data_IF_184161007901
#
_entry.id   IF_184161007901
#
_cell.length_a   1.000
_cell.length_b   1.000
_cell.length_c   1.000
_cell.angle_alpha   90.00
_cell.angle_beta   90.00
_cell.angle_gamma   90.00
#
_symmetry.space_group_name_H-M   'P 1'
#
loop_
_entity.id
_entity.type
_entity.pdbx_description
1 polymer ?
#
# COMPACT_ATOMS: atom_id res chain seq x y z
N UNK A 1 68.03 37.31 -17.04
CA UNK A 1 67.41 36.68 -16.82
C UNK A 1 66.42 36.37 -15.49
N UNK A 2 66.76 37.24 -14.13
CA UNK A 2 65.83 37.05 -13.52
C UNK A 2 64.56 38.08 -13.50
N UNK A 3 64.52 38.94 -14.26
CA UNK A 3 63.08 39.86 -14.74
C UNK A 3 62.16 39.03 -15.48
N UNK A 4 62.71 38.24 -16.12
CA UNK A 4 61.90 37.36 -16.89
C UNK A 4 61.11 36.55 -16.01
N UNK A 5 61.82 35.75 -14.99
CA UNK A 5 61.35 34.93 -13.94
C UNK A 5 60.14 35.47 -13.14
N UNK A 6 60.48 37.00 -12.62
CA UNK A 6 59.68 37.78 -12.23
C UNK A 6 58.10 37.91 -12.71
N UNK A 7 58.42 38.45 -14.25
CA UNK A 7 57.45 38.36 -15.07
C UNK A 7 56.55 37.40 -14.62
N UNK A 8 56.74 36.23 -15.24
CA UNK A 8 56.09 34.95 -15.27
C UNK A 8 55.68 34.42 -13.95
N UNK A 9 56.08 34.76 -12.97
CA UNK A 9 55.52 34.71 -11.73
C UNK A 9 54.28 35.70 -11.61
N UNK A 10 54.33 37.11 -11.75
CA UNK A 10 53.28 37.69 -11.52
C UNK A 10 51.97 37.46 -12.83
N UNK A 11 52.44 36.65 -13.42
CA UNK A 11 51.06 36.41 -14.26
C UNK A 11 50.70 35.12 -14.15
N UNK A 12 51.35 34.04 -13.45
CA UNK A 12 51.12 33.64 -12.77
C UNK A 12 50.21 33.45 -11.44
N UNK A 13 50.13 34.20 -10.71
CA UNK A 13 49.79 34.78 -9.81
C UNK A 13 48.46 35.50 -9.69
N UNK A 14 48.50 35.94 -11.02
CA UNK A 14 47.09 36.54 -11.60
C UNK A 14 46.26 35.73 -12.00
N UNK A 15 46.56 34.44 -12.92
CA UNK A 15 45.70 33.80 -13.45
C UNK A 15 45.14 32.36 -12.28
N UNK A 16 46.30 32.31 -10.82
CA UNK A 16 45.73 31.79 -10.27
C UNK A 16 44.12 32.52 -9.27
N UNK A 17 44.79 33.74 -9.24
CA UNK A 17 44.32 34.70 -8.06
C UNK A 17 42.46 34.95 -9.10
N UNK A 18 42.70 34.73 -10.41
CA UNK A 18 41.32 34.62 -10.71
C UNK A 18 40.67 33.31 -11.14
N UNK A 19 41.51 32.54 -10.73
CA UNK A 19 41.05 30.98 -10.80
C UNK A 19 40.25 30.89 -9.60
N UNK A 20 40.96 31.21 -8.39
CA UNK A 20 40.40 31.30 -6.81
C UNK A 20 39.15 31.81 -6.68
N UNK A 21 38.65 32.91 -7.58
CA UNK A 21 37.63 32.95 -7.60
C UNK A 21 36.08 32.10 -7.77
N UNK A 22 36.53 31.77 -9.23
CA UNK A 22 35.72 30.53 -9.73
C UNK A 22 35.74 29.19 -8.89
N UNK A 23 36.48 28.61 -7.92
CA UNK A 23 36.69 27.61 -7.17
C UNK A 23 35.73 28.30 -6.06
N UNK A 24 35.62 29.38 -5.54
CA UNK A 24 35.09 29.59 -4.29
C UNK A 24 33.50 29.53 -4.30
N UNK A 25 32.94 29.98 -5.38
CA UNK A 25 31.39 30.57 -6.07
C UNK A 25 31.06 28.95 -6.26
N UNK A 26 31.87 27.88 -6.93
CA UNK A 26 31.05 26.16 -6.92
C UNK A 26 31.08 25.20 -5.81
N UNK A 27 31.56 25.91 -4.94
CA UNK A 27 31.80 25.03 -3.48
C UNK A 27 30.18 25.14 -2.37
N UNK A 28 30.24 26.78 -2.67
CA UNK A 28 28.73 27.32 -1.81
C UNK A 28 27.38 26.91 -2.89
N UNK A 29 27.45 27.27 -4.20
CA UNK A 29 26.49 26.84 -4.57
C UNK A 29 26.31 25.37 -4.78
N UNK A 30 27.08 24.39 -4.68
CA UNK A 30 26.59 23.25 -4.39
C UNK A 30 26.02 22.66 -3.04
N UNK A 31 26.51 23.12 -2.13
CA UNK A 31 26.16 23.54 -0.93
C UNK A 31 24.60 23.67 -0.77
N UNK A 32 24.37 25.15 -1.25
CA UNK A 32 22.84 25.24 -1.20
C UNK A 32 22.08 24.44 -1.75
N UNK A 33 22.58 24.05 -3.05
CA UNK A 33 21.44 23.03 -3.94
C UNK A 33 21.29 21.64 -3.01
N UNK A 34 22.47 21.35 -2.32
CA UNK A 34 22.60 20.13 -1.28
C UNK A 34 21.71 20.28 -0.10
N UNK A 35 21.51 21.41 0.33
CA UNK A 35 20.58 22.01 1.30
C UNK A 35 19.32 21.72 1.48
N UNK A 36 19.11 22.76 -0.02
CA UNK A 36 17.23 22.25 -0.48
C UNK A 36 17.13 21.35 -0.69
N UNK A 37 17.85 20.37 -1.47
CA UNK A 37 17.71 18.95 -1.73
C UNK A 37 17.20 17.99 -0.48
N UNK A 38 17.71 18.44 0.64
CA UNK A 38 17.79 17.92 1.94
C UNK A 38 16.75 18.50 2.54
N UNK A 39 16.26 19.48 2.12
CA UNK A 39 14.83 19.86 3.25
C UNK A 39 13.62 19.28 2.17
N UNK A 40 13.62 19.20 0.78
CA UNK A 40 12.57 18.65 0.69
C UNK A 40 12.45 17.13 0.49
N UNK A 41 13.45 16.24 0.54
CA UNK A 41 13.50 14.91 0.83
C UNK A 41 13.09 14.59 2.15
N UNK A 42 13.40 15.59 3.33
CA UNK A 42 12.79 15.49 4.54
C UNK A 42 11.46 15.27 4.91
N UNK A 43 10.77 16.10 4.06
CA UNK A 43 9.20 16.72 3.43
C UNK A 43 8.51 15.40 3.20
N UNK A 44 9.68 14.83 1.87
CA UNK A 44 8.90 13.51 1.13
C UNK A 44 8.93 12.40 2.18
N UNK A 45 9.91 12.35 2.77
CA UNK A 45 10.00 10.77 4.08
C UNK A 45 9.16 11.01 5.08
N UNK A 46 8.88 12.56 5.59
CA UNK A 46 8.20 12.71 6.10
C UNK A 46 6.46 12.36 5.76
N UNK A 47 6.28 12.62 4.40
CA UNK A 47 4.77 12.49 3.63
C UNK A 47 4.62 11.05 3.76
N UNK A 48 5.68 10.28 3.45
CA UNK A 48 5.60 8.84 3.15
C UNK A 48 5.59 8.17 4.16
N UNK A 49 6.25 8.43 5.29
CA UNK A 49 5.93 7.94 6.69
C UNK A 49 4.11 7.77 7.06
N UNK A 50 3.83 9.49 6.85
CA UNK A 50 2.45 9.55 6.97
C UNK A 50 1.37 8.85 6.64
N UNK A 51 2.08 8.49 5.40
CA UNK A 51 1.47 7.45 4.43
C UNK A 51 1.27 5.86 4.65
N UNK A 52 2.54 5.33 4.92
CA UNK A 52 2.71 4.01 5.39
C UNK A 52 2.16 4.34 7.33
N UNK A 53 1.80 5.13 8.10
CA UNK A 53 1.07 5.07 9.16
C UNK A 53 -0.17 4.69 8.96
N UNK A 54 -0.88 5.68 8.17
CA UNK A 54 -2.37 5.75 7.77
C UNK A 54 -2.46 3.36 7.33
N UNK A 55 -1.61 3.68 5.82
CA UNK A 55 -1.95 1.60 5.81
C UNK A 55 -1.84 1.18 7.01
N UNK A 56 -0.70 1.11 7.80
CA UNK A 56 -0.43 0.53 8.86
C UNK A 56 -1.70 0.33 9.81
N UNK A 57 -2.57 1.77 9.87
CA UNK A 57 -3.56 1.64 10.66
C UNK A 57 -5.05 1.04 10.00
N UNK A 58 -4.94 1.15 8.98
CA UNK A 58 -6.21 0.75 8.09
C UNK A 58 -5.56 -0.97 8.36
N UNK A 59 -4.76 -1.57 7.84
CA UNK A 59 -3.56 -2.71 8.07
C UNK A 59 -4.48 -3.52 8.99
N UNK A 60 -4.15 -2.57 10.26
CA UNK A 60 -4.37 -3.45 11.96
C UNK A 60 -6.36 -3.19 11.76
N UNK A 61 -6.59 -2.41 11.67
CA UNK A 61 -8.15 -2.20 10.78
C UNK A 61 -8.74 -3.35 10.44
N UNK A 62 -8.08 -3.56 9.50
CA UNK A 62 -8.50 -4.56 8.35
C UNK A 62 -8.35 -5.96 8.81
N UNK A 63 -7.17 -6.34 9.70
CA UNK A 63 -7.07 -7.37 10.42
C UNK A 63 -8.13 -7.80 11.62
N UNK A 64 -8.50 -6.85 11.92
CA UNK A 64 -9.76 -6.98 13.25
C UNK A 64 -10.69 -6.81 12.63
N UNK A 65 -11.49 -6.28 10.74
CA UNK A 65 -12.19 -6.57 10.29
C UNK A 65 -11.98 -7.52 8.87
N UNK A 66 -11.80 -8.55 9.09
CA UNK A 66 -11.84 -9.82 8.17
C UNK A 66 -12.71 -9.38 7.06
N UNK A 67 -12.50 -9.94 6.17
CA UNK A 67 -13.16 -9.46 4.91
C UNK A 67 -14.43 -10.23 4.76
N UNK A 68 -15.67 -9.92 5.77
CA UNK A 68 -16.67 -10.53 5.99
C UNK A 68 -17.86 -9.33 5.30
N UNK A 69 -18.00 -8.01 5.69
CA UNK A 69 -18.87 -7.16 5.15
C UNK A 69 -19.52 -7.40 3.66
N UNK A 70 -18.78 -7.37 2.67
CA UNK A 70 -19.18 -7.39 1.21
C UNK A 70 -19.37 -9.04 0.83
N UNK A 71 -18.22 -9.77 1.15
CA UNK A 71 -18.82 -11.14 0.95
C UNK A 71 -20.00 -11.87 1.62
N UNK A 72 -20.25 -11.50 2.62
CA UNK A 72 -21.63 -11.52 3.35
C UNK A 72 -22.84 -11.36 2.60
N UNK A 73 -22.72 -10.23 2.10
CA UNK A 73 -24.25 -9.87 1.73
C UNK A 73 -24.53 -10.63 0.58
N UNK A 74 -23.83 -11.35 -0.20
CA UNK A 74 -23.82 -12.09 -1.47
C UNK A 74 -24.18 -13.81 -0.96
N UNK A 75 -23.17 -14.03 0.29
CA UNK A 75 -23.03 -15.38 0.87
C UNK A 75 -24.44 -15.68 1.57
N UNK A 76 -25.38 -14.64 2.68
CA UNK A 76 -26.36 -14.35 3.36
C UNK A 76 -27.52 -14.29 2.55
N UNK A 77 -27.49 -13.51 1.44
CA UNK A 77 -28.95 -13.97 0.70
C UNK A 77 -28.46 -14.93 -0.28
N UNK A 78 -27.73 -15.89 -0.86
CA UNK A 78 -27.74 -17.38 -1.42
C UNK A 78 -28.38 -18.33 0.16
N UNK A 79 -27.90 -17.89 1.33
CA UNK A 79 -28.06 -18.69 2.73
C UNK A 79 -29.63 -18.64 2.71
N UNK A 80 -30.13 -17.41 2.62
CA UNK A 80 -31.57 -17.30 3.05
C UNK A 80 -32.37 -17.72 1.53
N UNK A 81 -31.94 -17.98 0.56
CA UNK A 81 -32.81 -18.32 -0.63
C UNK A 81 -32.36 -19.75 -0.61
N UNK A 82 -31.68 -20.49 -0.15
CA UNK A 82 -31.38 -22.25 0.00
C UNK A 82 -32.64 -22.66 1.15
N UNK A 83 -32.16 -21.67 2.34
CA UNK A 83 -33.38 -22.01 4.06
C UNK A 83 -34.77 -21.95 2.98
N UNK A 84 -35.33 -21.01 2.09
CA UNK A 84 -36.54 -20.69 1.37
C UNK A 84 -37.20 -21.96 1.06
N UNK A 85 -36.21 -22.59 0.35
CA UNK A 85 -36.30 -23.80 -1.09
C UNK A 85 -36.38 -24.73 -0.34
N UNK A 86 -36.17 -25.34 0.81
CA UNK A 86 -35.61 -26.15 1.79
C UNK A 86 -37.12 -26.69 2.44
N UNK A 87 -37.72 -25.18 3.13
CA UNK A 87 -38.76 -25.36 3.90
C UNK A 87 -40.00 -25.21 3.12
N UNK A 88 -39.86 -24.67 1.42
CA UNK A 88 -41.07 -25.34 0.35
C UNK A 88 -40.92 -27.06 -0.03
N UNK A 89 -40.03 -27.50 1.09
CA UNK A 89 -40.10 -29.03 0.55
C UNK A 89 -39.09 -29.39 -0.13
N UNK A 90 -38.34 -28.79 -1.22
CA UNK A 90 -37.98 -29.15 -2.31
C UNK A 90 -36.45 -29.94 -1.71
N UNK A 91 -36.15 -30.73 -2.55
CA UNK A 91 -35.48 -31.89 -2.43
C UNK A 91 -33.70 -31.42 -2.37
N UNK A 92 -32.92 -31.73 -1.87
CA UNK A 92 -31.48 -31.11 -2.38
C UNK A 92 -31.34 -31.19 -3.60
N UNK A 93 -31.31 -32.24 -4.36
CA UNK A 93 -31.12 -32.00 -5.70
C UNK A 93 -31.70 -30.98 -6.62
N UNK A 94 -32.93 -30.50 -6.31
CA UNK A 94 -33.86 -29.23 -6.52
C UNK A 94 -32.79 -28.07 -6.23
N UNK A 95 -32.96 -27.89 -5.60
CA UNK A 95 -32.03 -26.87 -4.62
C UNK A 95 -31.21 -26.69 -5.46
N UNK A 96 -30.01 -27.61 -5.66
CA UNK A 96 -28.54 -27.66 -6.32
C UNK A 96 -28.99 -27.18 -7.63
N UNK A 97 -29.61 -27.61 -8.87
CA UNK A 97 -30.01 -27.24 -9.83
C UNK A 97 -30.77 -25.69 -9.65
N UNK A 98 -31.04 -25.11 -8.89
CA UNK A 98 -31.97 -24.13 -8.96
C UNK A 98 -30.82 -22.64 -7.74
N UNK A 99 -30.10 -23.23 -6.97
CA UNK A 99 -29.05 -22.31 -6.97
C UNK A 99 -27.51 -22.14 -7.66
N UNK A 100 -27.54 -23.42 -8.60
CA UNK A 100 -26.44 -23.56 -9.29
C UNK A 100 -25.24 -23.96 -7.87
N UNK A 101 -25.75 -24.69 -6.98
CA UNK A 101 -24.41 -25.12 -6.08
C UNK A 101 -24.50 -26.89 -6.22
N UNK A 102 -23.65 -27.45 -5.69
CA UNK A 102 -23.67 -29.04 -5.55
C UNK A 102 -24.36 -29.09 -4.62
N UNK A 103 -25.22 -30.22 -4.56
CA UNK A 103 -25.99 -30.94 -3.80
C UNK A 103 -24.68 -31.07 -2.27
N UNK A 104 -23.66 -31.50 -1.89
CA UNK A 104 -22.58 -31.57 -0.79
C UNK A 104 -23.03 -29.70 -0.22
N UNK A 105 -23.23 -28.90 -0.99
CA UNK A 105 -22.99 -27.55 -0.99
C UNK A 105 -23.89 -27.27 -0.24
N UNK A 106 -25.49 -27.41 -0.61
CA UNK A 106 -26.25 -27.33 -0.01
C UNK A 106 -27.00 -27.72 1.54
N UNK A 107 -26.03 -29.00 1.43
CA UNK A 107 -26.34 -29.70 2.48
C UNK A 107 -25.28 -29.63 3.73
N UNK A 108 -24.26 -28.81 3.25
CA UNK A 108 -23.43 -27.78 4.14
C UNK A 108 -24.18 -26.65 5.13
N UNK A 109 -24.83 -26.08 3.52
CA UNK A 109 -25.27 -24.62 4.41
C UNK A 109 -26.47 -25.05 5.14
N UNK A 110 -27.21 -25.75 4.79
CA UNK A 110 -28.43 -26.28 5.76
C UNK A 110 -27.82 -26.65 7.14
N UNK A 111 -27.10 -27.63 7.38
CA UNK A 111 -26.29 -27.91 8.75
C UNK A 111 -25.65 -27.09 9.36
N UNK A 112 -25.07 -25.82 8.52
CA UNK A 112 -24.69 -24.59 8.92
C UNK A 112 -26.00 -23.78 9.49
N UNK A 113 -27.07 -23.80 8.98
CA UNK A 113 -28.02 -22.99 9.89
C UNK A 113 -29.49 -23.54 10.36
N UNK A 114 -29.39 -24.89 10.37
CA UNK A 114 -30.21 -25.08 11.11
C UNK A 114 -29.54 -25.78 12.67
N UNK A 115 -30.40 -24.96 13.64
CA UNK A 115 -29.47 -25.52 15.08
C UNK A 115 -29.82 -27.37 15.22
N UNK A 116 -29.21 -28.09 15.93
CA UNK A 116 -29.10 -29.17 16.45
C UNK A 116 -30.45 -29.45 16.80
N UNK A 117 -30.82 -29.50 16.43
CA UNK A 117 -33.15 -29.67 17.41
C UNK A 117 -34.27 -31.04 16.62
N UNK A 118 -33.26 -31.99 15.42
CA UNK A 118 -33.78 -32.71 14.57
C UNK A 118 -32.64 -33.82 14.59
N UNK A 119 -31.43 -33.97 15.04
CA UNK A 119 -31.25 -35.70 15.33
C UNK A 119 -31.49 -36.44 16.93
N UNK A 120 -33.01 -36.84 16.61
CA UNK A 120 -33.32 -37.23 17.96
C UNK A 120 -34.76 -37.70 18.00
N UNK A 121 -34.99 -38.53 16.60
CA UNK A 121 -35.75 -39.97 16.64
C UNK A 121 -35.25 -40.84 15.94
#
# INVERSE_FOLDING_TARGET
>A
MIEWTIMILLVIAILLFVLSFFRKDKATEVERQMENFSITLMQEIYQLKKKIRILEEELLVSSDQAPTKARSASTQKLQAEVESLHQKGYTLEIISEKTGLTPLEVERILDSSTPTAARGQ
#
